data_IF_900556118696
#
_entry.id   IF_900556118696
#
_cell.length_a   1.000
_cell.length_b   1.000
_cell.length_c   1.000
_cell.angle_alpha   90.00
_cell.angle_beta   90.00
_cell.angle_gamma   90.00
#
_symmetry.space_group_name_H-M   'P 1'
#
loop_
_entity.id
_entity.type
_entity.pdbx_description
1 polymer ?
#
# COMPACT_ATOMS: atom_id res chain seq x y z
N UNK A 1 2.78 9.15 -9.96
CA UNK A 1 2.66 8.71 -8.82
C UNK A 1 1.22 9.50 -8.40
N UNK A 2 0.54 10.56 -8.74
CA UNK A 2 -0.36 11.12 -8.52
C UNK A 2 -1.67 10.14 -8.52
N UNK A 3 -1.86 9.75 -9.67
CA UNK A 3 -3.21 8.75 -9.84
C UNK A 3 -3.11 7.61 -8.97
N UNK A 4 -1.89 6.71 -8.88
CA UNK A 4 -1.81 6.05 -7.84
C UNK A 4 -1.96 6.25 -6.20
N UNK A 5 -1.61 7.31 -5.91
CA UNK A 5 -1.92 7.52 -4.47
C UNK A 5 -3.06 7.74 -4.19
N UNK A 6 -4.05 8.44 -5.33
CA UNK A 6 -5.40 8.27 -4.78
C UNK A 6 -6.34 7.25 -5.39
N UNK A 7 -5.79 6.38 -6.13
CA UNK A 7 -6.78 4.96 -6.23
C UNK A 7 -6.09 3.89 -5.16
N UNK A 8 -4.75 4.07 -4.49
CA UNK A 8 -4.85 3.51 -3.11
C UNK A 8 -5.78 3.64 -2.01
N UNK A 9 -5.53 5.53 -2.35
CA UNK A 9 -6.39 6.13 -0.93
C UNK A 9 -8.07 5.74 -0.81
N UNK A 10 -8.37 5.53 -2.34
CA UNK A 10 -10.04 5.55 -2.14
C UNK A 10 -10.51 3.81 -2.45
N UNK A 11 -9.24 3.11 -2.55
CA UNK A 11 -9.63 1.39 -2.29
C UNK A 11 -9.73 0.98 -0.81
N UNK A 12 -8.52 1.93 -0.33
CA UNK A 12 -7.97 1.84 1.65
C UNK A 12 -9.51 2.35 2.60
N UNK A 13 -10.00 3.41 1.85
CA UNK A 13 -10.65 4.05 2.38
C UNK A 13 -12.36 3.33 2.45
N UNK A 14 -12.58 2.33 1.42
CA UNK A 14 -13.47 1.66 1.19
C UNK A 14 -13.26 0.28 1.65
N UNK A 15 -11.81 -0.41 1.94
CA UNK A 15 -12.05 -1.55 2.50
C UNK A 15 -11.93 -1.69 4.06
N UNK A 16 -11.08 -0.62 4.52
CA UNK A 16 -10.18 -0.30 5.95
C UNK A 16 -12.33 -0.58 6.80
N UNK A 17 -13.27 -0.49 7.04
CA UNK A 17 -14.31 -0.73 7.95
C UNK A 17 -14.45 -2.18 7.76
N UNK A 18 -14.09 -3.39 7.25
CA UNK A 18 -14.09 -4.50 6.79
C UNK A 18 -12.99 -4.98 7.32
N UNK A 19 -11.53 -4.57 6.79
CA UNK A 19 -10.38 -4.92 7.16
C UNK A 19 -10.47 -5.38 8.99
N UNK A 20 -10.67 -4.90 9.36
CA UNK A 20 -10.40 -4.81 10.83
C UNK A 20 -11.27 -6.28 11.38
N UNK A 21 -12.43 -6.46 11.35
CA UNK A 21 -13.45 -7.46 11.67
C UNK A 21 -12.74 -8.72 10.59
N UNK A 22 -11.95 -8.68 9.28
CA UNK A 22 -11.95 -9.99 8.50
C UNK A 22 -10.23 -10.26 9.56
N UNK A 23 -9.36 -9.52 9.88
CA UNK A 23 -7.84 -9.61 10.59
C UNK A 23 -8.36 -10.66 11.19
N UNK A 24 -9.04 -9.95 12.38
CA UNK A 24 -10.04 -10.26 13.78
C UNK A 24 -10.05 -12.06 13.33
N UNK A 25 -11.23 -12.50 12.42
CA UNK A 25 -11.37 -13.48 12.48
C UNK A 25 -10.29 -14.42 11.82
N UNK A 26 -9.25 -13.94 10.57
CA UNK A 26 -8.11 -14.81 9.93
C UNK A 26 -7.09 -15.24 11.08
N UNK A 27 -7.29 -14.53 12.23
CA UNK A 27 -6.84 -15.40 13.51
C UNK A 27 -7.08 -16.47 14.01
N UNK A 28 -8.13 -16.86 13.96
CA UNK A 28 -8.41 -18.37 14.10
C UNK A 28 -9.24 -19.12 13.44
N UNK A 29 -9.58 -18.94 12.62
CA UNK A 29 -9.91 -19.32 11.29
C UNK A 29 -9.14 -19.26 9.94
N UNK A 30 -8.28 -20.83 9.74
CA UNK A 30 -7.52 -21.02 8.65
C UNK A 30 -7.72 -20.97 7.65
N UNK A 31 -9.27 -21.01 7.05
CA UNK A 31 -9.40 -20.88 5.46
C UNK A 31 -9.37 -18.97 5.92
N UNK A 32 -9.68 -18.30 6.32
CA UNK A 32 -9.61 -16.90 6.31
C UNK A 32 -8.58 -16.34 6.26
N UNK A 33 -7.85 -17.33 7.10
CA UNK A 33 -6.21 -16.88 6.60
C UNK A 33 -5.43 -16.81 6.53
N UNK A 34 -5.75 -18.16 5.16
CA UNK A 34 -5.00 -18.82 3.56
C UNK A 34 -5.22 -17.52 2.67
N UNK A 35 -6.96 -17.43 2.66
CA UNK A 35 -7.39 -16.32 1.63
C UNK A 35 -6.92 -15.27 2.09
N UNK A 36 -6.96 -14.40 3.46
CA UNK A 36 -6.10 -13.05 4.02
C UNK A 36 -4.89 -12.99 3.00
N UNK A 37 -3.40 -14.10 3.47
CA UNK A 37 -2.35 -14.05 2.93
C UNK A 37 -2.31 -14.57 1.21
N UNK A 38 -3.53 -14.77 0.53
CA UNK A 38 -3.48 -14.42 -0.48
C UNK A 38 -3.79 -13.26 -1.50
N UNK A 39 -4.67 -12.62 -0.36
CA UNK A 39 -5.10 -11.41 -0.97
C UNK A 39 -3.79 -10.26 -1.02
N UNK A 40 -2.88 -10.37 -0.07
CA UNK A 40 -1.40 -9.81 0.58
C UNK A 40 -0.78 -10.20 -0.45
N UNK A 41 -0.71 -11.27 -0.98
CA UNK A 41 0.27 -11.79 -2.60
C UNK A 41 -0.06 -11.31 -3.49
N UNK A 42 -1.52 -10.97 -4.09
CA UNK A 42 -2.11 -10.74 -5.07
C UNK A 42 -1.88 -9.13 -5.12
N UNK A 43 -1.94 -8.14 -3.57
CA UNK A 43 -1.89 -7.05 -3.65
C UNK A 43 -0.15 -6.42 -3.88
N UNK A 44 0.77 -7.59 -3.93
CA UNK A 44 2.12 -7.23 -3.60
C UNK A 44 2.52 -7.70 -5.20
N UNK A 45 2.14 -8.25 -5.95
CA UNK A 45 2.20 -8.43 -6.93
C UNK A 45 1.30 -7.40 -8.13
N UNK A 46 0.70 -6.49 -7.38
CA UNK A 46 -0.15 -5.37 -7.92
C UNK A 46 0.80 -4.16 -7.90
N UNK A 47 1.62 -4.24 -6.71
CA UNK A 47 2.50 -3.29 -6.56
C UNK A 47 4.24 -3.77 -7.46
N UNK A 48 4.55 -4.98 -7.55
CA UNK A 48 5.69 -5.23 -8.20
C UNK A 48 5.03 -4.98 -9.83
N UNK A 49 4.60 -5.00 -10.44
CA UNK A 49 3.79 -4.53 -11.49
C UNK A 49 3.77 -2.90 -11.91
N UNK A 50 3.45 -2.04 -10.61
CA UNK A 50 4.04 -0.76 -11.18
C UNK A 50 5.22 -0.22 -10.40
N UNK A 51 6.01 -1.22 -9.93
CA UNK A 51 7.44 -0.79 -9.67
C UNK A 51 8.09 -1.24 -11.51
N UNK A 52 7.72 -2.37 -11.89
CA UNK A 52 8.43 -2.25 -13.31
C UNK A 52 8.12 -1.79 -13.81
N UNK A 53 7.07 -0.56 -14.06
CA UNK A 53 6.92 0.29 -15.09
C UNK A 53 7.91 1.78 -15.11
N UNK A 54 8.56 1.46 -13.59
CA UNK A 54 9.52 2.83 -13.95
C UNK A 54 11.13 2.11 -14.14
N UNK A 55 11.74 3.34 -15.18
CA UNK A 55 12.77 3.32 -15.21
C UNK A 55 13.95 2.69 -14.18
N UNK A 56 14.38 1.63 -14.41
CA UNK A 56 15.53 1.13 -13.15
C UNK A 56 16.22 1.68 -12.84
N UNK A 57 17.37 2.61 -13.55
CA UNK A 57 18.18 3.75 -13.57
C UNK A 57 17.45 4.62 -12.70
N UNK A 58 15.67 5.15 -12.29
CA UNK A 58 15.69 5.70 -11.76
C UNK A 58 15.18 5.32 -10.21
N UNK A 59 15.35 3.94 -9.84
CA UNK A 59 15.02 3.57 -8.42
C UNK A 59 16.06 3.55 -8.11
N UNK A 60 15.87 3.77 -6.27
CA UNK A 60 16.82 3.97 -5.65
C UNK A 60 17.42 2.73 -5.20
N UNK A 61 16.72 1.14 -4.85
CA UNK A 61 16.88 0.31 -4.81
C UNK A 61 17.05 -0.83 -5.70
N UNK A 62 17.07 -1.81 -5.83
CA UNK A 62 16.56 -3.00 -6.64
C UNK A 62 15.22 -2.98 -7.06
N UNK A 63 14.49 -3.86 -8.07
CA UNK A 63 13.02 -3.64 -8.22
C UNK A 63 12.28 -4.46 -7.27
N UNK A 64 12.94 -5.44 -6.69
CA UNK A 64 11.95 -6.28 -6.14
C UNK A 64 12.06 -5.87 -4.44
N UNK A 65 13.08 -5.08 -4.21
CA UNK A 65 13.15 -4.29 -2.86
C UNK A 65 12.27 -2.75 -2.82
N UNK A 66 12.09 -1.85 -4.08
CA UNK A 66 11.55 -0.97 -4.29
C UNK A 66 10.17 -1.53 -3.88
N UNK A 67 9.90 -2.65 -4.31
CA UNK A 67 8.15 -3.27 -4.38
C UNK A 67 7.74 -3.61 -3.08
N UNK A 68 8.70 -4.30 -2.15
CA UNK A 68 8.39 -4.52 -0.83
C UNK A 68 8.56 -3.14 -0.56
N UNK A 69 9.08 -2.06 -0.32
CA UNK A 69 9.08 -0.89 0.40
C UNK A 69 7.92 -0.37 -0.32
N UNK A 70 7.08 -0.14 -1.58
CA UNK A 70 5.65 0.56 -1.64
C UNK A 70 4.94 -0.40 -1.38
N UNK A 71 4.54 -1.41 -1.74
CA UNK A 71 3.46 -2.23 -0.60
C UNK A 71 3.50 -2.30 0.80
N UNK A 72 5.16 -2.28 1.23
CA UNK A 72 4.78 -1.88 3.02
C UNK A 72 4.19 -0.47 3.37
N UNK A 73 4.27 0.89 2.82
CA UNK A 73 4.12 2.00 2.73
C UNK A 73 2.76 2.30 1.58
N UNK A 74 2.19 1.38 1.17
CA UNK A 74 0.67 1.57 0.85
C UNK A 74 -0.45 0.90 1.74
N UNK A 75 -0.01 -0.02 2.58
CA UNK A 75 -0.62 -0.82 3.30
C UNK A 75 -1.50 -0.01 3.82
N UNK A 76 -2.62 -0.86 4.38
CA UNK A 76 -3.95 -0.56 4.56
C UNK A 76 -4.15 -0.29 6.20
N UNK A 77 -2.54 -0.90 7.04
CA UNK A 77 -2.28 -0.45 8.51
C UNK A 77 -1.94 1.09 8.50
N UNK A 78 -0.96 1.11 7.23
CA UNK A 78 -0.11 2.41 7.40
C UNK A 78 -1.61 3.78 7.26
N UNK A 79 -2.42 3.26 6.51
CA UNK A 79 -4.22 4.02 5.93
C UNK A 79 -4.53 4.22 7.62
N UNK A 80 -4.65 3.16 8.12
CA UNK A 80 -5.62 3.16 9.36
C UNK A 80 -4.82 4.00 10.51
N UNK A 81 -3.81 4.03 11.15
CA UNK A 81 -2.75 4.49 11.49
C UNK A 81 -2.94 6.29 11.03
N UNK A 82 -3.20 6.70 10.23
CA UNK A 82 -3.13 7.76 9.56
C UNK A 82 -4.43 8.56 9.73
N UNK A 83 -5.48 8.11 9.02
CA UNK A 83 -6.45 8.05 9.20
C UNK A 83 -7.53 8.14 10.11
N UNK A 84 -7.47 7.19 10.47
CA UNK A 84 -8.63 6.88 12.01
C UNK A 84 -7.70 7.32 13.28
N UNK A 85 -6.32 6.68 13.52
CA UNK A 85 -5.90 7.57 14.68
C UNK A 85 -5.39 8.86 14.62
N UNK A 86 -4.66 9.44 13.80
CA UNK A 86 -4.39 10.83 13.06
C UNK A 86 -5.19 11.82 12.69
N UNK A 87 -6.69 11.26 12.15
CA UNK A 87 -7.54 11.74 11.80
C UNK A 87 -7.21 12.77 10.38
N UNK A 88 -6.21 11.97 9.31
CA UNK A 88 -6.19 12.30 7.87
C UNK A 88 -7.10 12.11 7.06
N UNK A 89 -7.87 13.48 6.42
CA UNK A 89 -8.76 12.86 5.01
C UNK A 89 -7.92 12.18 4.25
N UNK A 90 -8.96 11.44 3.29
CA UNK A 90 -8.06 11.04 1.88
C UNK A 90 -7.42 12.05 1.30
N UNK A 91 -7.56 13.22 0.98
CA UNK A 91 -7.10 13.98 0.07
C UNK A 91 -5.59 14.26 0.73
N UNK A 92 -5.48 14.30 2.34
CA UNK A 92 -4.01 14.28 2.86
C UNK A 92 -3.24 13.01 2.84
N UNK A 93 -3.70 11.98 3.00
CA UNK A 93 -3.93 10.97 3.41
C UNK A 93 -3.01 10.22 1.81
N UNK A 94 -3.48 10.76 0.47
CA UNK A 94 -3.09 10.59 -0.84
C UNK A 94 -1.89 11.14 -1.31
N UNK A 95 -1.80 12.85 -0.55
CA UNK A 95 -0.88 13.35 -0.98
C UNK A 95 0.74 13.20 -0.30
N UNK A 96 0.57 12.54 0.77
CA UNK A 96 1.53 12.35 1.76
C UNK A 96 2.12 11.08 1.05
N UNK A 97 1.05 10.11 0.90
CA UNK A 97 1.68 8.65 -0.11
C UNK A 97 2.29 8.59 -1.76
N UNK A 98 1.68 9.67 -2.24
CA UNK A 98 2.58 10.42 -3.27
C UNK A 98 3.75 10.87 -3.38
N UNK A 99 4.53 11.66 -1.81
CA UNK A 99 5.08 12.67 -1.78
C UNK A 99 6.02 11.70 -1.29
N UNK A 100 5.86 10.49 -0.27
CA UNK A 100 6.71 9.32 0.51
C UNK A 100 7.39 8.26 -0.37
N UNK A 101 6.04 7.54 -1.57
CA UNK A 101 6.80 6.46 -2.67
C UNK A 101 7.73 7.14 -3.20
N UNK A 102 7.47 8.59 -3.76
CA UNK A 102 8.97 9.64 -4.62
C UNK A 102 10.17 9.25 -3.95
N UNK A 103 10.11 9.88 -2.46
CA UNK A 103 11.06 9.94 -1.40
C UNK A 103 11.94 8.69 -1.76
N UNK A 104 11.38 7.33 -1.36
CA UNK A 104 11.60 6.40 -1.37
C UNK A 104 11.84 5.26 -1.99
N UNK A 105 11.00 5.68 -3.74
CA UNK A 105 11.60 5.19 -4.69
C UNK A 105 12.18 5.44 -5.70
N UNK A 106 12.75 6.93 -5.61
CA UNK A 106 13.09 7.57 -7.43
C UNK A 106 13.95 7.99 -6.51
N UNK A 107 15.17 8.42 -7.29
CA UNK A 107 16.02 9.36 -6.91
C UNK A 107 15.82 10.19 -8.07
N UNK A 108 16.75 11.54 -6.89
CA UNK A 108 16.26 13.18 -6.67
C UNK A 108 16.75 13.32 -8.40
N UNK A 109 15.95 14.42 -9.32
CA UNK A 109 16.26 14.71 -10.44
C UNK A 109 17.76 15.66 -10.22
#
# INVERSE_FOLDING_TARGET
MEMLAGLIAAVLERLAPVWVAYREAAAVDEKANANLVAAHRRRHETFAAMVQKLPEHRLRRPPDESTDTAWAIGSIDVYLLLHSIRGWDGARYAEWLRRTLIDQLLTPE
#
